data_IF_816845996439
#
_entry.id   IF_816845996439
#
_cell.length_a   1.000
_cell.length_b   1.000
_cell.length_c   1.000
_cell.angle_alpha   90.00
_cell.angle_beta   90.00
_cell.angle_gamma   90.00
#
_symmetry.space_group_name_H-M   'P 1'
#
loop_
_entity.id
_entity.type
_entity.pdbx_description
1 polymer ?
#
# COMPACT_ATOMS: atom_id res chain seq x y z
N UNK A 1 -3.28 -16.50 5.53
CA UNK A 1 -3.01 -15.40 4.60
C UNK A 1 -2.92 -15.36 3.10
N UNK A 2 -2.82 -16.42 2.62
CA UNK A 2 -2.75 -16.78 1.14
C UNK A 2 -4.39 -16.74 0.64
N UNK A 3 -4.76 -17.51 1.47
CA UNK A 3 -6.10 -17.59 0.72
C UNK A 3 -7.20 -16.21 1.19
N UNK A 4 -6.77 -15.65 2.36
CA UNK A 4 -7.59 -13.97 2.18
C UNK A 4 -7.15 -12.84 1.11
N UNK A 5 -5.55 -12.84 0.96
CA UNK A 5 -5.45 -12.04 -0.76
C UNK A 5 -6.07 -13.01 -1.65
N UNK A 6 -6.10 -14.05 -1.47
CA UNK A 6 -6.55 -14.60 -3.37
C UNK A 6 -8.12 -14.30 -3.59
N UNK A 7 -9.05 -14.31 -1.87
CA UNK A 7 -10.21 -13.74 -2.11
C UNK A 7 -10.44 -12.24 -2.16
N UNK A 8 -9.05 -11.55 -1.34
CA UNK A 8 -9.70 -10.08 -1.65
C UNK A 8 -8.88 -9.68 -2.96
N UNK A 9 -8.73 -10.33 -3.49
CA UNK A 9 -8.27 -10.28 -5.30
C UNK A 9 -9.71 -10.39 -6.11
N UNK A 10 -10.05 -11.45 -5.50
CA UNK A 10 -11.12 -11.60 -6.50
C UNK A 10 -12.34 -10.59 -5.81
N UNK A 11 -12.62 -10.52 -5.26
CA UNK A 11 -13.78 -9.17 -4.31
C UNK A 11 -13.17 -7.90 -5.34
N UNK A 12 -11.87 -7.78 -5.33
CA UNK A 12 -11.65 -6.40 -5.69
C UNK A 12 -12.04 -6.59 -7.61
N UNK A 13 -11.97 -7.42 -7.91
CA UNK A 13 -12.05 -7.76 -9.49
C UNK A 13 -13.43 -7.51 -9.54
N UNK A 14 -14.54 -8.35 -8.40
CA UNK A 14 -15.97 -8.18 -8.89
C UNK A 14 -16.41 -6.51 -8.60
N UNK A 15 -15.77 -5.95 -7.78
CA UNK A 15 -15.79 -4.67 -7.38
C UNK A 15 -15.78 -3.78 -8.45
N UNK A 16 -14.67 -4.19 -9.10
CA UNK A 16 -14.04 -3.12 -10.14
C UNK A 16 -14.84 -3.45 -11.42
N UNK A 17 -15.72 -4.22 -11.82
CA UNK A 17 -16.14 -4.64 -12.61
C UNK A 17 -17.75 -4.33 -12.36
N UNK A 18 -18.54 -4.37 -11.12
CA UNK A 18 -19.32 -3.58 -11.23
C UNK A 18 -19.68 -2.17 -10.62
N UNK A 19 -18.43 -1.54 -11.15
CA UNK A 19 -17.76 -0.30 -11.25
C UNK A 19 -17.82 0.92 -9.80
N UNK A 20 -18.42 -0.23 -8.38
CA UNK A 20 -18.54 0.42 -7.33
C UNK A 20 -17.30 0.51 -6.84
N UNK A 21 -16.20 0.29 -6.96
CA UNK A 21 -14.69 0.55 -5.93
C UNK A 21 -14.61 1.70 -7.50
N UNK A 22 -14.30 2.23 -8.93
CA UNK A 22 -13.87 2.84 -9.22
C UNK A 22 -14.54 4.61 -8.70
N UNK A 23 -15.83 4.46 -8.73
CA UNK A 23 -17.18 5.14 -7.80
C UNK A 23 -16.66 5.86 -6.58
N UNK A 24 -16.68 5.10 -5.65
CA UNK A 24 -16.53 5.66 -4.06
C UNK A 24 -14.55 5.95 -4.14
N UNK A 25 -13.76 5.51 -5.13
CA UNK A 25 -12.33 5.67 -4.95
C UNK A 25 -12.14 7.55 -5.33
N UNK A 26 -12.87 7.21 -6.58
CA UNK A 26 -12.59 8.33 -6.92
C UNK A 26 -13.52 9.66 -6.74
N UNK A 27 -14.93 9.64 -5.45
CA UNK A 27 -15.26 10.37 -4.96
C UNK A 27 -14.77 10.76 -3.70
N UNK A 28 -13.94 9.86 -3.08
CA UNK A 28 -12.97 10.10 -1.77
C UNK A 28 -11.80 10.90 -1.80
N UNK A 29 -11.12 10.15 -3.22
CA UNK A 29 -9.78 10.99 -4.14
C UNK A 29 -10.09 12.37 -4.02
N UNK A 30 -11.38 12.40 -4.38
CA UNK A 30 -11.85 14.50 -5.26
C UNK A 30 -11.78 15.12 -3.78
N UNK A 31 -12.71 14.33 -2.93
CA UNK A 31 -12.38 14.85 -1.73
C UNK A 31 -11.08 15.24 -1.39
N UNK A 32 -10.22 14.33 -0.78
CA UNK A 32 -8.82 14.28 -0.45
C UNK A 32 -7.80 15.18 -0.96
N UNK A 33 -8.01 15.58 -2.49
CA UNK A 33 -7.60 16.35 -3.15
C UNK A 33 -7.93 17.93 -2.81
N UNK A 34 -8.53 17.96 -2.36
CA UNK A 34 -9.12 19.14 -1.89
C UNK A 34 -8.85 19.81 -0.91
N UNK A 35 -8.60 18.85 0.19
CA UNK A 35 -8.30 19.05 1.32
C UNK A 35 -6.16 19.31 1.42
N UNK A 36 -5.73 18.31 0.65
CA UNK A 36 -4.19 18.14 0.42
C UNK A 36 -3.36 18.62 -0.64
N UNK A 37 -4.59 19.30 -1.71
CA UNK A 37 -3.57 19.84 -2.51
C UNK A 37 -3.00 19.42 -3.70
N UNK A 38 -3.24 18.30 -3.56
CA UNK A 38 -2.36 17.03 -4.43
C UNK A 38 -3.22 17.06 -5.35
N UNK A 39 -2.65 16.31 -6.86
CA UNK A 39 -3.96 15.54 -7.77
C UNK A 39 -4.57 14.33 -7.53
N UNK A 40 -6.13 14.65 -8.33
CA UNK A 40 -6.98 13.52 -7.63
C UNK A 40 -6.60 11.89 -8.06
N UNK A 41 -4.91 11.74 -8.87
CA UNK A 41 -4.30 10.98 -8.85
C UNK A 41 -3.82 10.06 -7.64
N UNK A 42 -3.28 11.05 -7.30
CA UNK A 42 -1.92 10.69 -6.30
C UNK A 42 -2.74 10.74 -4.75
N UNK A 43 -4.04 11.34 -4.41
CA UNK A 43 -5.65 11.28 -3.41
C UNK A 43 -6.09 9.76 -3.39
N UNK A 44 -6.49 9.48 -4.88
CA UNK A 44 -7.03 8.25 -5.16
C UNK A 44 -6.02 7.13 -4.99
N UNK A 45 -4.41 7.49 -5.40
CA UNK A 45 -3.39 6.08 -5.14
C UNK A 45 -3.33 6.21 -3.51
N UNK A 46 -3.49 7.06 -2.55
CA UNK A 46 -3.40 6.85 -1.11
C UNK A 46 -4.61 5.98 -0.79
N UNK A 47 -6.33 6.01 -1.30
CA UNK A 47 -6.81 5.66 -0.25
C UNK A 47 -6.88 4.85 -0.91
N UNK A 48 -6.75 4.08 -2.26
CA UNK A 48 -7.27 2.81 -2.63
C UNK A 48 -6.17 1.64 -2.08
N UNK A 49 -4.37 2.39 -2.09
CA UNK A 49 -3.68 1.79 -0.91
C UNK A 49 -4.17 1.06 0.24
N UNK A 50 -4.72 2.10 0.82
CA UNK A 50 -5.33 1.90 1.91
C UNK A 50 -6.23 1.15 2.44
N UNK A 51 -7.07 0.43 1.41
CA UNK A 51 -8.57 -0.01 1.05
C UNK A 51 -7.64 -1.54 0.35
N UNK A 52 -6.84 -1.41 -0.56
CA UNK A 52 -6.50 -2.51 -1.77
C UNK A 52 -5.04 -3.29 -0.85
N UNK A 53 -4.63 -2.19 -0.43
CA UNK A 53 -2.89 -2.77 -0.47
C UNK A 53 -2.26 -2.00 -1.08
N UNK A 54 -0.80 -2.11 -1.42
CA UNK A 54 0.21 -1.50 -2.05
C UNK A 54 0.32 -1.93 -3.57
N UNK A 55 0.40 -3.47 -3.15
CA UNK A 55 0.17 -4.64 -4.94
C UNK A 55 -0.70 -4.23 -5.28
N UNK A 56 -2.03 -4.90 -5.06
CA UNK A 56 -3.51 -4.72 -5.37
C UNK A 56 -3.37 -3.22 -6.11
N UNK A 57 -3.20 -2.02 -5.85
CA UNK A 57 -3.35 -0.77 -5.46
C UNK A 57 -2.99 -0.87 -7.15
N UNK A 58 -1.16 -1.26 -7.46
CA UNK A 58 -0.42 -1.08 -8.68
C UNK A 58 -1.38 -2.04 -10.03
N UNK A 59 -2.18 -2.82 -9.16
CA UNK A 59 -2.89 -3.67 -10.50
C UNK A 59 -3.61 -2.66 -11.07
N UNK A 60 -4.51 -2.17 -9.88
CA UNK A 60 -5.49 -1.06 -10.84
C UNK A 60 -5.68 0.22 -11.36
N UNK A 61 -4.05 0.33 -11.85
CA UNK A 61 -3.55 1.62 -12.72
C UNK A 61 -2.45 1.27 -13.89
N UNK A 62 -2.45 -0.33 -13.99
CA UNK A 62 -1.07 -0.54 -14.78
C UNK A 62 -1.07 0.01 -16.00
N UNK A 63 -2.53 0.10 -16.55
CA UNK A 63 -3.16 0.74 -17.84
C UNK A 63 -2.04 2.18 -18.37
N UNK A 64 -2.48 3.00 -16.97
CA UNK A 64 -2.35 3.77 -17.00
C UNK A 64 -0.41 4.76 -16.58
N UNK A 65 0.29 3.12 -16.14
CA UNK A 65 1.59 4.03 -15.35
C UNK A 65 2.64 4.63 -16.32
N UNK A 66 2.09 4.12 -17.50
CA UNK A 66 3.22 4.75 -18.99
C UNK A 66 3.25 6.07 -19.30
N UNK A 67 1.70 6.53 -18.94
CA UNK A 67 1.60 7.86 -18.98
C UNK A 67 1.78 8.99 -17.80
N UNK A 68 2.27 8.22 -16.88
CA UNK A 68 2.53 9.39 -15.62
C UNK A 68 3.56 10.00 -15.56
N UNK A 69 3.99 11.32 -15.27
CA UNK A 69 5.57 11.47 -15.08
C UNK A 69 6.01 11.00 -14.14
N UNK A 70 7.70 10.78 -14.16
CA UNK A 70 8.44 10.20 -12.60
C UNK A 70 8.35 10.40 -11.28
N UNK A 71 7.51 12.24 -11.40
CA UNK A 71 7.69 12.90 -10.12
C UNK A 71 6.19 12.32 -9.64
N UNK A 72 5.02 12.17 -10.32
CA UNK A 72 3.95 11.67 -10.04
C UNK A 72 4.10 10.31 -9.77
N UNK A 73 4.56 9.32 -10.07
CA UNK A 73 5.16 7.86 -10.22
C UNK A 73 5.71 7.87 -8.82
N UNK A 74 6.54 9.16 -8.63
CA UNK A 74 7.74 8.91 -7.03
C UNK A 74 6.23 9.21 -5.80
N UNK A 75 5.96 10.34 -6.03
CA UNK A 75 4.71 10.41 -4.99
C UNK A 75 3.67 9.28 -4.68
N UNK A 76 3.35 8.59 -5.79
CA UNK A 76 2.36 7.27 -5.71
C UNK A 76 2.96 6.43 -5.25
N UNK A 77 3.88 6.41 -5.81
CA UNK A 77 4.71 5.00 -4.93
C UNK A 77 5.19 5.24 -3.85
N UNK A 78 5.54 6.11 -3.27
CA UNK A 78 6.13 6.59 -1.86
C UNK A 78 4.64 6.41 -0.99
N UNK A 79 3.61 7.22 -1.20
CA UNK A 79 2.36 7.15 -0.50
C UNK A 79 1.87 5.27 -0.28
N UNK A 80 2.03 4.83 -1.57
CA UNK A 80 1.68 3.35 -1.39
C UNK A 80 2.63 2.91 -0.67
N UNK A 81 3.59 2.53 -0.64
CA UNK A 81 4.76 2.08 0.24
C UNK A 81 4.39 3.01 1.93
N UNK A 82 3.63 3.58 2.44
CA UNK A 82 3.93 4.28 3.31
C UNK A 82 2.56 3.97 4.19
N UNK A 83 1.46 3.62 3.87
CA UNK A 83 0.36 2.98 4.19
C UNK A 83 0.00 1.81 4.35
N UNK A 84 -0.36 0.88 5.29
CA UNK A 84 -1.13 -0.64 5.54
C UNK A 84 -2.33 -0.53 5.20
N UNK A 85 -2.21 -1.65 4.37
CA UNK A 85 -3.73 -2.29 3.83
C UNK A 85 -4.63 -2.21 5.42
N UNK A 86 -5.92 -2.49 5.09
CA UNK A 86 -7.16 -2.22 5.93
C UNK A 86 -7.02 -4.04 6.32
N UNK A 87 -6.60 -4.83 5.37
CA UNK A 87 -6.17 -6.30 6.02
C UNK A 87 -5.41 -6.80 7.22
N UNK A 88 -4.40 -5.68 7.19
CA UNK A 88 -3.21 -5.85 7.70
C UNK A 88 -3.93 -5.26 9.36
N UNK A 89 -4.63 -3.96 8.89
CA UNK A 89 -4.62 -3.53 10.15
C UNK A 89 -5.54 -4.08 10.82
N UNK A 90 -6.45 -5.30 10.88
CA UNK A 90 -7.41 -5.81 11.62
C UNK A 90 -6.42 -6.84 12.48
N UNK A 91 -4.73 -7.51 12.04
CA UNK A 91 -4.18 -7.80 12.81
C UNK A 91 -3.49 -6.85 14.09
N UNK A 92 -3.39 -5.76 13.34
CA UNK A 92 -3.11 -4.83 14.64
C UNK A 92 -3.75 -4.56 15.80
N UNK A 93 -4.74 -4.32 15.09
CA UNK A 93 -5.80 -4.03 16.62
C UNK A 93 -6.20 -5.40 17.55
N UNK A 94 -5.60 -6.28 16.94
CA UNK A 94 -5.96 -7.66 17.86
C UNK A 94 -4.63 -6.96 18.97
N UNK A 95 -3.78 -6.74 18.54
CA UNK A 95 -2.40 -6.52 19.67
C UNK A 95 -2.26 -5.22 20.20
N UNK A 96 -2.81 -4.03 19.50
CA UNK A 96 -3.68 -2.40 19.98
C UNK A 96 -4.28 -1.96 20.22
N UNK A 97 -4.90 -1.41 20.89
CA UNK A 97 -6.23 -0.79 21.04
C UNK A 97 -6.77 0.15 19.55
N UNK A 98 -7.94 -0.51 18.98
CA UNK A 98 -8.30 -0.02 17.87
C UNK A 98 -8.28 1.84 17.54
N UNK A 99 -8.56 2.32 18.41
CA UNK A 99 -8.42 3.79 18.56
C UNK A 99 -7.08 4.50 18.22
N UNK A 100 -5.81 4.10 18.43
CA UNK A 100 -4.35 4.16 18.66
C UNK A 100 -4.25 3.62 16.93
N UNK A 101 -4.79 2.36 16.67
CA UNK A 101 -4.32 2.11 15.29
C UNK A 101 -5.01 3.17 13.92
N UNK A 102 -6.10 3.21 14.21
CA UNK A 102 -7.05 4.13 13.29
C UNK A 102 -6.57 5.86 13.24
N UNK A 103 -6.13 6.34 14.64
CA UNK A 103 -5.12 7.59 14.78
C UNK A 103 -3.68 7.53 13.84
N UNK A 104 -3.23 6.25 13.90
CA UNK A 104 -1.95 6.27 13.58
C UNK A 104 -1.95 6.52 11.60
N UNK A 105 -2.86 5.36 11.59
CA UNK A 105 -3.38 5.65 9.31
C UNK A 105 -3.35 6.38 8.95
N UNK A 106 -4.83 7.59 9.82
CA UNK A 106 -5.16 8.58 9.83
C UNK A 106 -3.60 10.08 9.52
N UNK A 107 -3.28 10.07 10.45
CA UNK A 107 -1.62 10.72 10.96
C UNK A 107 -0.69 10.68 9.95
N UNK A 108 -0.66 9.29 9.59
CA UNK A 108 0.97 8.61 8.62
C UNK A 108 0.47 8.85 7.22
N UNK A 109 -1.20 8.95 6.88
CA UNK A 109 -1.13 9.53 5.36
C UNK A 109 -1.32 11.06 5.62
N UNK A 110 -1.45 11.68 6.37
CA UNK A 110 -0.92 13.08 5.82
C UNK A 110 0.23 13.52 6.17
N UNK A 111 0.83 13.16 7.12
CA UNK A 111 2.38 13.65 7.05
C UNK A 111 3.62 12.67 5.87
N UNK A 112 2.85 11.71 5.04
CA UNK A 112 3.12 11.26 4.43
C UNK A 112 2.91 12.54 2.81
N UNK A 113 1.96 12.94 2.89
CA UNK A 113 1.54 14.11 1.96
C UNK A 113 2.26 15.26 2.61
N UNK A 114 2.16 15.77 3.48
CA UNK A 114 3.39 17.10 3.75
C UNK A 114 4.80 16.31 3.23
N UNK A 115 5.47 15.69 3.81
CA UNK A 115 6.55 14.90 3.55
C UNK A 115 6.95 15.12 2.38
N UNK A 116 5.98 14.55 0.95
CA UNK A 116 6.26 14.46 -0.32
C UNK A 116 6.23 15.93 -1.21
N UNK A 117 5.30 16.89 -0.25
CA UNK A 117 5.05 18.19 -0.86
C UNK A 117 6.45 19.00 -0.74
N UNK A 118 7.29 18.49 0.29
CA UNK A 118 8.63 19.21 0.25
C UNK A 118 9.59 17.97 -0.25
N UNK A 119 9.52 17.41 -0.50
CA UNK A 119 10.18 16.65 -0.93
C UNK A 119 10.94 16.66 -2.57
N UNK A 120 9.18 16.28 -3.04
CA UNK A 120 9.26 16.36 -4.32
C UNK A 120 7.83 17.21 -4.95
N UNK A 121 8.27 18.70 -4.91
CA UNK A 121 7.23 19.46 -5.47
C UNK A 121 7.10 19.77 -6.97
N UNK A 122 5.60 19.33 -7.02
CA UNK A 122 5.51 19.81 -8.17
C UNK A 122 3.86 20.15 -8.52
N UNK A 123 3.34 21.18 -9.74
CA UNK A 123 2.53 21.58 -10.21
C UNK A 123 1.49 20.43 -11.00
N UNK A 124 0.25 19.97 -10.27
CA UNK A 124 -0.42 19.37 -11.23
C UNK A 124 -1.00 20.08 -12.67
N UNK A 125 -0.42 20.16 -13.75
CA UNK A 125 -0.98 20.88 -14.42
C UNK A 125 -2.11 20.35 -15.52
N UNK A 126 -2.07 18.95 -15.70
CA UNK A 126 -3.10 18.23 -16.59
C UNK A 126 -2.93 17.45 -15.66
N UNK A 127 -4.68 17.08 -15.07
CA UNK A 127 -4.86 15.79 -14.68
C UNK A 127 -5.76 14.69 -16.36
N UNK A 128 -4.74 13.89 -16.37
CA UNK A 128 -5.48 13.00 -17.40
C UNK A 128 -6.59 12.51 -17.02
N UNK A 129 -7.93 12.47 -17.70
CA UNK A 129 -8.96 12.35 -17.57
C UNK A 129 -8.60 10.54 -16.88
N UNK A 130 -9.13 9.81 -15.84
CA UNK A 130 -8.55 8.62 -15.54
C UNK A 130 -9.65 7.54 -15.77
N UNK A 131 -9.17 7.17 -16.76
CA UNK A 131 -9.80 6.39 -17.74
C UNK A 131 -9.47 4.70 -16.96
N UNK A 132 -9.91 4.89 -15.47
CA UNK A 132 -10.33 3.55 -15.08
C UNK A 132 -10.64 2.67 -15.75
N UNK A 133 -11.95 3.01 -16.41
CA UNK A 133 -13.15 2.69 -16.91
C UNK A 133 -12.27 1.97 -18.43
N UNK A 134 -11.33 2.11 -19.10
CA UNK A 134 -11.04 1.41 -20.22
C UNK A 134 -10.36 0.03 -20.15
N UNK A 135 -9.56 -0.47 -18.66
CA UNK A 135 -8.64 -1.64 -18.36
C UNK A 135 -9.42 -2.90 -18.92
N UNK A 136 -10.98 -3.23 -18.94
CA UNK A 136 -11.28 -5.00 -19.04
C UNK A 136 -12.74 -4.56 -19.68
N UNK A 137 -12.55 -3.38 -20.99
CA UNK A 137 -13.83 -2.95 -21.75
C UNK A 137 -13.76 -4.15 -22.64
N UNK A 138 -13.01 -4.98 -23.13
CA UNK A 138 -12.57 -5.63 -24.08
C UNK A 138 -12.96 -7.19 -23.40
N UNK A 139 -13.19 -7.52 -22.16
CA UNK A 139 -12.86 -8.31 -21.60
C UNK A 139 -14.56 -9.68 -20.83
N UNK A 140 -14.31 -10.93 -20.64
CA UNK A 140 -15.34 -10.96 -20.14
C UNK A 140 -15.20 -11.20 -18.59
N UNK A 141 -16.30 -11.53 -17.91
CA UNK A 141 -16.25 -11.51 -16.71
C UNK A 141 -15.65 -12.57 -16.02
N UNK A 142 -15.57 -13.77 -16.52
CA UNK A 142 -14.63 -14.50 -15.63
C UNK A 142 -13.11 -14.51 -16.49
N UNK A 143 -12.99 -14.21 -17.32
CA UNK A 143 -11.54 -13.82 -18.02
C UNK A 143 -11.11 -13.08 -17.01
N UNK A 144 -11.94 -11.68 -16.71
CA UNK A 144 -11.18 -10.76 -15.82
C UNK A 144 -10.89 -11.53 -14.25
N UNK A 145 -12.32 -11.94 -13.61
CA UNK A 145 -11.92 -12.59 -12.86
C UNK A 145 -10.83 -13.75 -12.29
N UNK A 146 -10.56 -14.41 -13.45
CA UNK A 146 -9.31 -15.10 -13.44
C UNK A 146 -7.99 -14.67 -13.35
N UNK A 147 -7.74 -13.26 -14.28
CA UNK A 147 -6.66 -12.81 -13.65
C UNK A 147 -6.66 -12.00 -12.37
N UNK A 148 -7.68 -11.68 -12.16
CA UNK A 148 -7.58 -11.23 -10.60
C UNK A 148 -7.16 -11.96 -9.45
N UNK A 149 -7.97 -13.20 -10.06
CA UNK A 149 -7.39 -14.35 -8.82
C UNK A 149 -5.65 -14.33 -9.14
N UNK A 150 -5.38 -14.75 -10.67
CA UNK A 150 -3.87 -15.30 -10.49
C UNK A 150 -3.01 -14.28 -9.72
N UNK A 151 -3.39 -12.77 -10.10
CA UNK A 151 -2.62 -12.10 -9.96
C UNK A 151 -2.42 -12.03 -8.39
N UNK A 152 -3.44 -12.21 -7.83
CA UNK A 152 -4.00 -12.38 -6.22
C UNK A 152 -3.02 -13.31 -5.63
N UNK A 153 -2.95 -14.69 -6.51
CA UNK A 153 -2.04 -15.90 -5.88
C UNK A 153 -0.76 -15.75 -6.01
N UNK A 154 -0.36 -14.72 -6.65
CA UNK A 154 0.74 -14.89 -7.38
C UNK A 154 1.57 -13.97 -6.65
N UNK A 155 0.73 -12.66 -6.27
CA UNK A 155 1.65 -11.48 -5.00
C UNK A 155 1.42 -12.36 -4.13
N UNK A 156 0.65 -13.22 -3.37
CA UNK A 156 0.70 -14.03 -2.21
C UNK A 156 2.13 -14.82 -1.72
N UNK A 157 2.18 -15.55 -3.08
CA UNK A 157 3.64 -16.13 -3.25
C UNK A 157 4.38 -15.67 -2.78
N UNK A 158 4.80 -14.54 -3.46
CA UNK A 158 5.66 -13.83 -3.52
C UNK A 158 6.17 -12.89 -2.17
N UNK A 159 4.70 -12.63 -1.37
CA UNK A 159 4.75 -11.84 -0.28
C UNK A 159 6.08 -13.32 0.92
N UNK A 160 4.75 -14.56 0.82
CA UNK A 160 5.05 -15.59 1.68
C UNK A 160 6.65 -16.15 1.27
N UNK A 161 7.20 -15.83 -0.20
CA UNK A 161 8.70 -16.10 -0.29
C UNK A 161 9.33 -15.42 0.50
N UNK A 162 9.19 -13.71 0.37
CA UNK A 162 9.74 -12.41 1.14
C UNK A 162 9.79 -12.68 2.60
N UNK A 163 8.75 -13.31 3.49
CA UNK A 163 9.00 -13.15 4.95
C UNK A 163 9.75 -14.72 5.05
N UNK A 164 9.42 -15.44 4.20
CA UNK A 164 10.45 -16.82 4.71
C UNK A 164 11.89 -16.00 4.33
N UNK A 165 12.21 -15.72 3.90
CA UNK A 165 13.76 -15.26 3.40
C UNK A 165 14.36 -14.34 4.27
N UNK A 166 13.79 -13.32 4.27
CA UNK A 166 13.91 -12.24 5.59
C UNK A 166 13.75 -12.56 6.43
N UNK A 167 13.15 -13.29 7.55
CA UNK A 167 12.78 -14.09 8.84
C UNK A 167 14.17 -14.81 8.89
N UNK A 168 14.00 -16.03 7.78
CA UNK A 168 15.37 -16.63 7.82
C UNK A 168 16.89 -16.27 8.06
N UNK A 169 16.91 -14.72 6.74
CA UNK A 169 18.36 -13.84 7.15
C UNK A 169 18.52 -13.36 8.86
N UNK A 170 17.06 -12.65 9.08
CA UNK A 170 17.37 -11.67 10.76
C UNK A 170 17.33 -13.03 11.24
N UNK A 171 16.96 -14.37 11.39
CA UNK A 171 17.62 -15.30 12.52
C UNK A 171 18.88 -15.77 12.57
N UNK A 172 19.42 -15.88 11.37
CA UNK A 172 20.85 -16.04 10.74
C UNK A 172 21.83 -15.57 11.35
N UNK A 173 21.59 -13.90 11.59
CA UNK A 173 22.03 -12.49 11.66
C UNK A 173 22.18 -12.91 13.35
N UNK A 174 21.01 -12.73 14.00
CA UNK A 174 20.83 -12.82 15.22
C UNK A 174 21.75 -14.31 15.91
N UNK A 175 21.70 -15.23 14.87
CA UNK A 175 22.73 -16.42 15.84
C UNK A 175 24.09 -15.70 15.36
N UNK A 176 24.35 -15.24 14.51
CA UNK A 176 25.97 -14.61 14.17
C UNK A 176 26.22 -13.82 15.45
N UNK A 177 25.44 -12.87 15.57
CA UNK A 177 26.15 -12.10 16.95
C UNK A 177 25.29 -12.29 17.94
N UNK A 178 24.90 -13.30 18.50
CA UNK A 178 24.78 -13.79 19.95
C UNK A 178 25.99 -14.86 20.09
N UNK A 179 26.47 -15.79 18.91
CA UNK A 179 27.65 -16.00 19.24
C UNK A 179 28.98 -15.25 19.43
N UNK A 180 28.82 -14.60 18.88
CA UNK A 180 30.49 -13.52 18.63
C UNK A 180 30.40 -12.54 19.98
N UNK A 181 29.28 -11.91 19.94
CA UNK A 181 29.16 -10.50 20.88
C UNK A 181 28.00 -11.25 22.60
N UNK A 182 27.48 -12.43 22.55
CA UNK A 182 26.79 -12.95 23.37
C UNK A 182 25.00 -12.10 23.50
N UNK A 183 24.75 -11.42 22.60
CA UNK A 183 23.95 -10.38 22.32
C UNK A 183 23.10 -10.31 20.75
N UNK A 184 21.83 -10.86 20.80
CA UNK A 184 21.34 -10.83 19.62
C UNK A 184 21.40 -9.13 18.71
N UNK A 185 21.78 -9.05 17.51
CA UNK A 185 21.39 -7.96 16.30
C UNK A 185 19.99 -7.16 16.96
N UNK A 186 18.86 -7.64 17.35
CA UNK A 186 17.65 -6.91 17.10
C UNK A 186 17.95 -6.27 18.89
N UNK A 187 18.63 -6.89 19.82
CA UNK A 187 18.50 -6.76 21.52
C UNK A 187 19.67 -5.09 20.83
N UNK A 188 20.80 -5.00 20.24
CA UNK A 188 21.79 -3.81 19.72
C UNK A 188 20.78 -3.01 18.61
N UNK A 189 19.88 -3.04 17.92
CA UNK A 189 18.95 -2.39 17.68
C UNK A 189 17.75 -1.62 18.64
N UNK A 190 17.40 -2.67 19.49
CA UNK A 190 17.10 -2.02 20.70
C UNK A 190 17.23 -1.32 21.30
N UNK A 191 18.66 -1.13 21.99
CA UNK A 191 19.41 -0.03 22.37
C UNK A 191 19.67 1.13 21.35
N UNK A 192 19.59 1.37 20.43
CA UNK A 192 19.68 2.39 19.62
C UNK A 192 18.53 3.03 19.40
N UNK A 193 17.78 2.61 18.83
CA UNK A 193 16.11 2.78 19.12
C UNK A 193 15.46 3.13 20.44
N UNK A 194 15.75 2.31 21.50
CA UNK A 194 14.98 3.15 22.94
C UNK A 194 14.89 4.12 23.03
N UNK A 195 15.55 4.74 23.55
CA UNK A 195 15.98 6.62 23.57
C UNK A 195 14.72 7.38 22.19
N UNK A 196 15.25 7.11 20.64
CA UNK A 196 14.37 7.90 20.44
C UNK A 196 12.93 7.43 20.54
N UNK A 197 12.33 6.12 20.73
CA UNK A 197 10.75 5.45 21.17
C UNK A 197 10.75 6.47 22.69
N UNK A 198 11.52 6.50 23.60
CA UNK A 198 11.22 6.98 24.80
C UNK A 198 11.23 8.80 24.59
N UNK A 199 12.01 9.02 23.57
CA UNK A 199 11.60 10.73 23.37
C UNK A 199 9.97 11.31 22.58
N UNK A 200 9.89 10.15 21.85
CA UNK A 200 8.36 10.16 21.34
C UNK A 200 6.97 9.74 22.66
#
# INVERSE_FOLDING_TARGET
TLFRSVFISALIGILQHIRILPIVIRAIGTVLSKINGMGKLESFNAVSTLVLGQSENFIAYKGIIGDISPRRMYTMAATAMSTVSLSIVGAYMSMIDAQYVVAALILNMFSTFIILSIINPYQVEDEPELKLNKLHEDQSFFEMLGEYILAGFKIAMIIAAMLIGFIALISAVNALFSAVLGISFQQILGYVFYPLAWLI
#
